data_IF_194108782113
#
_entry.id   IF_194108782113
#
_cell.length_a   1.000
_cell.length_b   1.000
_cell.length_c   1.000
_cell.angle_alpha   90.00
_cell.angle_beta   90.00
_cell.angle_gamma   90.00
#
_symmetry.space_group_name_H-M   'P 1'
#
loop_
_entity.id
_entity.type
_entity.pdbx_description
1 polymer ?
#
# COMPACT_ATOMS: atom_id res chain seq x y z
N UNK A 1 -12.56 -30.25 1.17
CA UNK A 1 -12.12 -29.49 0.38
C UNK A 1 -12.81 -28.10 -0.77
N UNK A 2 -13.35 -27.18 0.08
CA UNK A 2 -14.48 -26.22 -0.24
C UNK A 2 -13.61 -25.07 0.32
N UNK A 3 -13.33 -24.96 1.74
CA UNK A 3 -12.31 -23.84 2.50
C UNK A 3 -11.22 -22.96 1.45
N UNK A 4 -10.39 -23.68 1.11
CA UNK A 4 -9.32 -23.08 0.30
C UNK A 4 -9.47 -22.26 -0.63
N UNK A 5 -10.68 -22.75 -1.29
CA UNK A 5 -11.36 -21.85 -3.04
C UNK A 5 -12.15 -20.92 -2.50
N UNK A 6 -12.81 -20.67 -1.17
CA UNK A 6 -13.38 -19.59 -0.79
C UNK A 6 -12.95 -18.36 -0.07
N UNK A 7 -11.79 -18.93 0.80
CA UNK A 7 -10.82 -18.01 1.12
C UNK A 7 -10.05 -16.93 -0.03
N UNK A 8 -9.65 -17.69 -1.11
CA UNK A 8 -8.81 -17.62 -2.52
C UNK A 8 -10.09 -16.65 -3.00
N UNK A 9 -10.88 -16.69 -3.40
CA UNK A 9 -12.20 -16.51 -4.00
C UNK A 9 -12.00 -15.06 -3.59
N UNK A 10 -12.43 -14.84 -2.06
CA UNK A 10 -12.41 -13.66 -1.01
C UNK A 10 -11.16 -12.64 -1.24
N UNK A 11 -10.10 -13.36 -1.76
CA UNK A 11 -8.70 -12.58 -1.55
C UNK A 11 -8.79 -12.00 -2.90
N UNK A 12 -9.37 -12.96 -3.78
CA UNK A 12 -9.04 -12.24 -5.30
C UNK A 12 -9.95 -11.31 -5.43
N UNK A 13 -11.41 -10.91 -4.88
CA UNK A 13 -12.10 -10.04 -4.94
C UNK A 13 -12.16 -8.74 -3.88
N UNK A 14 -11.28 -9.22 -3.04
CA UNK A 14 -10.67 -7.57 -1.96
C UNK A 14 -9.16 -7.16 -3.09
N UNK A 15 -8.59 -7.78 -3.60
CA UNK A 15 -7.62 -7.43 -4.28
C UNK A 15 -8.44 -6.46 -5.63
N UNK A 16 -9.11 -7.06 -6.66
CA UNK A 16 -9.64 -6.47 -7.29
C UNK A 16 -10.43 -5.09 -7.03
N UNK A 17 -11.17 -5.38 -5.78
CA UNK A 17 -12.36 -3.94 -5.23
C UNK A 17 -10.71 -3.12 -4.68
N UNK A 18 -9.40 -3.28 -4.69
CA UNK A 18 -8.73 -2.14 -3.57
C UNK A 18 -8.14 -1.42 -4.92
N UNK A 19 -7.46 -2.58 -6.20
CA UNK A 19 -6.92 -2.11 -7.36
C UNK A 19 -7.81 -1.10 -8.03
N UNK A 20 -9.35 -1.22 -8.05
CA UNK A 20 -10.01 -0.31 -8.46
C UNK A 20 -10.19 0.79 -8.16
N UNK A 21 -10.10 0.96 -6.69
CA UNK A 21 -9.58 2.88 -5.68
C UNK A 21 -8.59 3.10 -5.85
N UNK A 22 -7.53 2.50 -6.59
CA UNK A 22 -6.19 3.50 -6.65
C UNK A 22 -6.60 4.61 -7.89
N UNK A 23 -5.82 5.67 -6.85
CA UNK A 23 -5.54 7.10 -7.69
C UNK A 23 -4.07 7.63 -7.68
N UNK A 24 -4.19 8.25 -9.00
CA UNK A 24 -2.53 8.88 -9.08
C UNK A 24 -2.52 10.67 -8.94
N UNK A 25 -1.95 11.08 -8.18
CA UNK A 25 -2.48 12.43 -7.70
C UNK A 25 -0.66 12.74 -8.34
N UNK A 26 -0.76 14.47 -8.74
CA UNK A 26 0.89 14.78 -9.06
C UNK A 26 0.93 15.97 -8.38
N UNK A 27 1.88 16.12 -7.42
CA UNK A 27 2.04 17.36 -6.39
C UNK A 27 3.14 18.29 -6.98
N UNK A 28 3.09 19.24 -6.40
CA UNK A 28 4.29 20.33 -6.61
C UNK A 28 5.49 20.36 -5.57
N UNK A 29 6.83 20.19 -6.31
CA UNK A 29 7.65 20.04 -5.38
C UNK A 29 7.86 18.21 -4.50
N UNK A 30 8.63 17.93 -3.53
CA UNK A 30 8.70 16.97 -3.01
C UNK A 30 8.94 16.77 -1.96
N UNK A 31 8.36 17.93 -0.79
CA UNK A 31 8.36 18.22 0.47
C UNK A 31 6.93 18.71 0.71
N UNK A 32 6.52 17.79 1.74
CA UNK A 32 4.81 18.27 2.55
C UNK A 32 5.03 19.29 2.88
N UNK A 33 3.88 20.34 3.44
CA UNK A 33 3.53 21.13 4.62
C UNK A 33 4.38 21.50 5.22
N UNK A 34 4.76 20.26 5.80
CA UNK A 34 5.52 19.87 7.63
C UNK A 34 6.89 20.19 6.84
N UNK A 35 7.54 20.16 6.26
CA UNK A 35 8.75 19.95 5.56
C UNK A 35 9.24 18.71 4.97
N UNK A 36 8.32 17.31 5.56
CA UNK A 36 9.27 16.31 5.50
C UNK A 36 8.83 15.56 4.12
N UNK A 37 10.16 14.57 3.19
CA UNK A 37 9.75 14.12 2.08
C UNK A 37 8.67 13.46 2.08
N UNK A 38 8.11 13.31 1.03
CA UNK A 38 6.79 12.22 0.37
C UNK A 38 7.36 10.77 1.00
N UNK A 39 6.89 10.08 1.49
CA UNK A 39 7.36 8.12 1.49
C UNK A 39 6.65 7.21 1.12
N UNK A 40 6.78 6.68 0.31
CA UNK A 40 5.54 5.25 0.74
C UNK A 40 5.41 4.65 1.95
N UNK A 41 4.12 3.95 2.09
CA UNK A 41 3.94 3.45 3.36
C UNK A 41 3.43 4.48 4.69
N UNK A 42 3.33 5.67 3.74
CA UNK A 42 2.88 6.63 4.53
C UNK A 42 0.67 7.00 4.30
N UNK A 43 0.02 6.81 5.57
CA UNK A 43 -1.08 7.12 5.54
C UNK A 43 -1.88 8.62 4.99
N UNK A 44 -2.41 9.17 4.41
CA UNK A 44 -2.86 10.03 3.95
C UNK A 44 -4.46 10.43 3.88
N UNK A 45 -4.73 11.66 4.36
CA UNK A 45 -6.35 12.04 3.96
C UNK A 45 -6.22 12.60 2.92
N UNK A 46 -7.41 12.07 1.77
CA UNK A 46 -7.42 12.60 0.41
C UNK A 46 -8.93 13.14 0.64
N UNK A 47 -8.94 14.47 -0.11
CA UNK A 47 -10.29 15.17 -0.11
C UNK A 47 -10.26 15.66 -1.67
N UNK A 48 -10.76 14.68 -2.52
CA UNK A 48 -11.07 14.75 -3.76
C UNK A 48 -12.61 14.72 -4.75
N UNK A 49 -13.65 15.72 -4.12
CA UNK A 49 -15.06 15.89 -4.76
C UNK A 49 -15.61 15.56 -6.24
N UNK A 50 -14.52 15.26 -6.90
CA UNK A 50 -14.77 15.17 -8.26
C UNK A 50 -14.36 13.15 -7.94
N UNK A 51 -13.01 12.84 -7.36
CA UNK A 51 -13.26 11.40 -7.75
C UNK A 51 -14.40 10.22 -6.81
N UNK A 52 -14.54 11.55 -5.61
CA UNK A 52 -15.67 11.42 -4.44
C UNK A 52 -14.97 10.40 -3.55
N UNK A 53 -14.10 11.20 -3.29
CA UNK A 53 -13.12 10.78 -1.79
C UNK A 53 -13.34 12.17 -0.52
N UNK A 54 -14.44 11.79 0.47
CA UNK A 54 -14.30 13.13 1.31
C UNK A 54 -13.90 12.24 2.49
N UNK A 55 -12.38 12.77 2.78
CA UNK A 55 -11.98 13.32 3.78
C UNK A 55 -10.98 11.37 4.01
N UNK A 56 -11.01 10.91 3.16
CA UNK A 56 -11.10 9.37 3.08
C UNK A 56 -9.07 8.78 2.98
N UNK A 57 -9.15 8.01 4.17
CA UNK A 57 -7.77 7.27 4.49
C UNK A 57 -7.15 6.83 3.56
N UNK A 58 -6.19 6.98 2.97
CA UNK A 58 -5.55 6.45 1.84
C UNK A 58 -3.87 5.98 2.78
N UNK A 59 -3.68 4.93 1.82
CA UNK A 59 -2.26 4.27 2.34
C UNK A 59 -1.66 5.21 0.87
N UNK A 60 -0.47 6.02 0.81
CA UNK A 60 0.69 5.71 -0.21
C UNK A 60 1.57 4.91 -0.88
N UNK A 61 1.40 4.05 -2.13
CA UNK A 61 1.75 3.27 -2.36
C UNK A 61 3.05 3.30 -3.15
N UNK A 62 3.18 4.29 -3.76
CA UNK A 62 4.51 4.56 -4.71
C UNK A 62 4.48 6.27 -4.30
N UNK A 63 5.81 6.71 -4.87
CA UNK A 63 6.16 7.86 -4.71
C UNK A 63 7.70 8.04 -5.90
N UNK A 64 6.78 8.84 -6.50
CA UNK A 64 8.11 9.03 -7.72
C UNK A 64 8.43 10.29 -7.94
N UNK A 65 9.80 10.59 -7.53
CA UNK A 65 10.21 12.18 -7.65
C UNK A 65 10.71 12.57 -9.12
N UNK A 66 10.30 13.62 -9.74
CA UNK A 66 10.82 14.54 -11.25
C UNK A 66 11.29 15.47 -10.74
N UNK A 67 12.29 15.66 -11.34
CA UNK A 67 12.77 17.06 -11.68
C UNK A 67 13.49 17.61 -13.52
N UNK A 68 12.38 18.40 -13.30
CA UNK A 68 12.75 19.24 -15.26
C UNK A 68 12.73 20.11 -14.81
N UNK A 69 12.97 21.54 -16.07
CA UNK A 69 13.28 22.73 -16.26
C UNK A 69 12.18 23.48 -15.95
N UNK A 70 10.86 22.84 -15.49
CA UNK A 70 9.54 23.42 -14.48
C UNK A 70 9.24 23.35 -12.95
N UNK A 71 11.24 22.37 -13.08
CA UNK A 71 10.87 22.55 -11.32
C UNK A 71 10.69 21.08 -10.53
N UNK A 72 10.39 20.71 -9.83
CA UNK A 72 10.31 19.40 -8.93
C UNK A 72 8.42 18.95 -9.00
N UNK A 73 8.24 18.16 -8.93
CA UNK A 73 7.37 17.11 -9.39
C UNK A 73 7.67 15.82 -8.64
N UNK A 74 6.42 15.61 -7.52
CA UNK A 74 6.60 14.34 -6.94
C UNK A 74 4.47 13.77 -7.48
N UNK A 75 4.97 12.87 -8.24
CA UNK A 75 3.81 11.61 -8.24
C UNK A 75 3.71 10.38 -7.35
N UNK A 76 2.48 10.70 -6.59
CA UNK A 76 2.04 9.78 -5.81
C UNK A 76 0.54 9.06 -6.40
N UNK A 77 1.00 7.61 -5.98
CA UNK A 77 -0.28 6.66 -6.00
C UNK A 77 -0.58 6.23 -4.44
N UNK A 78 -1.76 6.30 -4.61
CA UNK A 78 -2.62 6.36 -3.38
C UNK A 78 -3.46 5.01 -3.73
N UNK A 79 -3.92 4.34 -2.82
CA UNK A 79 -5.48 3.04 -2.40
C UNK A 79 -5.18 2.87 -0.80
N UNK A 80 -6.61 1.81 -1.07
CA UNK A 80 -6.98 2.24 0.56
C UNK A 80 -6.00 0.76 0.56
N UNK A 81 -5.62 0.46 2.27
CA UNK A 81 -4.39 0.12 3.18
C UNK A 81 -4.78 -1.23 3.30
N UNK A 82 -6.37 -1.99 2.92
CA UNK A 82 -6.59 -3.32 2.46
C UNK A 82 -6.25 -3.63 1.33
N UNK A 83 -5.63 -2.82 0.29
CA UNK A 83 -4.90 -3.65 -0.96
C UNK A 83 -3.59 -4.37 -0.95
N UNK A 84 -3.07 -3.82 0.15
CA UNK A 84 -1.71 -4.71 0.35
C UNK A 84 -1.70 -5.39 1.41
N UNK A 85 -2.94 -5.96 2.28
CA UNK A 85 -2.89 -6.50 2.94
C UNK A 85 -2.08 -8.66 2.62
N UNK A 86 -1.60 -9.15 3.07
CA UNK A 86 -1.43 -10.11 2.97
C UNK A 86 -2.32 -11.14 2.53
N UNK A 87 -2.31 -12.09 1.93
CA UNK A 87 -3.01 -13.53 1.73
C UNK A 87 -3.29 -14.20 3.07
N UNK A 88 -4.34 -14.74 3.28
CA UNK A 88 -4.97 -15.23 4.62
C UNK A 88 -3.99 -17.09 4.23
N UNK A 89 -3.33 -16.78 5.43
CA UNK A 89 -2.58 -18.37 5.62
C UNK A 89 -3.45 -19.63 4.94
N UNK A 90 -3.16 -20.24 3.82
CA UNK A 90 -3.88 -21.66 3.72
C UNK A 90 -3.98 -22.53 5.34
N UNK A 91 -5.22 -22.66 5.20
CA UNK A 91 -5.03 -23.32 6.55
C UNK A 91 -4.27 -25.05 6.34
N UNK A 92 -3.51 -25.08 5.25
CA UNK A 92 -2.83 -26.67 5.48
C UNK A 92 -1.31 -26.37 5.33
N UNK A 93 -0.99 -25.14 5.06
CA UNK A 93 0.60 -24.55 5.37
C UNK A 93 1.55 -24.81 6.70
N UNK A 94 1.59 -25.65 6.93
CA UNK A 94 2.56 -26.37 8.04
C UNK A 94 3.43 -25.17 8.33
N UNK A 95 3.77 -24.09 9.04
CA UNK A 95 4.57 -23.48 9.41
C UNK A 95 5.70 -24.14 10.20
N UNK A 96 6.96 -24.35 9.02
CA UNK A 96 8.48 -25.18 9.14
C UNK A 96 8.59 -23.78 10.15
N UNK A 97 8.94 -23.96 11.12
CA UNK A 97 9.21 -23.59 12.68
C UNK A 97 10.61 -23.04 12.00
N UNK A 98 11.18 -22.17 12.16
CA UNK A 98 12.54 -21.51 11.82
C UNK A 98 13.52 -22.03 13.01
N UNK A 99 14.14 -22.91 12.95
CA UNK A 99 15.12 -23.06 14.21
C UNK A 99 15.57 -22.28 14.46
N UNK A 100 15.73 -21.98 15.84
CA UNK A 100 16.91 -21.40 16.34
C UNK A 100 18.40 -21.24 16.65
N UNK A 101 19.40 -20.78 15.73
CA UNK A 101 20.62 -20.73 15.28
C UNK A 101 20.94 -20.62 17.33
N UNK A 102 21.45 -21.63 17.41
CA UNK A 102 21.96 -21.16 19.03
C UNK A 102 23.43 -20.70 18.20
N UNK A 103 23.65 -19.82 18.92
CA UNK A 103 25.03 -18.86 18.66
C UNK A 103 25.92 -19.52 20.07
N UNK A 104 26.64 -20.45 19.82
CA UNK A 104 27.41 -21.32 20.83
C UNK A 104 28.77 -20.15 21.36
N UNK A 105 28.91 -19.71 22.58
CA UNK A 105 30.22 -18.79 22.82
C UNK A 105 31.70 -19.13 22.71
N UNK A 106 32.26 -18.17 21.95
CA UNK A 106 33.68 -18.15 21.83
C UNK A 106 34.45 -16.45 22.54
#
# INVERSE_FOLDING_TARGET
TGAGCIARADFEARQRAARTDETTYVVQGWRQGNGTLWQPNQRVIVFDPVCGFDNTELLVSEVTFTQDQNGTLTEIRVGPPDAYLPEPEDPGARKKKKARVQEDPF
#
